data_IF_100403569370
#
_entry.id   IF_100403569370
#
_cell.length_a   1.000
_cell.length_b   1.000
_cell.length_c   1.000
_cell.angle_alpha   90.00
_cell.angle_beta   90.00
_cell.angle_gamma   90.00
#
_symmetry.space_group_name_H-M   'P 1'
#
loop_
_entity.id
_entity.type
_entity.pdbx_description
1 polymer ?
#
# COMPACT_ATOMS: atom_id res chain seq x y z
N UNK A 1 0.01 -11.51 0.57
CA UNK A 1 -0.08 -10.94 -0.37
C UNK A 1 1.37 -9.92 -0.84
N UNK A 2 1.25 -9.75 -2.58
CA UNK A 2 2.08 -9.07 -3.22
C UNK A 2 1.52 -8.31 -4.19
N UNK A 3 1.54 -6.72 -3.64
CA UNK A 3 1.37 -5.60 -5.25
C UNK A 3 1.95 -5.50 -6.14
N UNK A 4 0.94 -5.49 -7.31
CA UNK A 4 1.48 -5.31 -8.46
C UNK A 4 1.55 -4.06 -8.99
N UNK A 5 2.45 -3.07 -9.43
CA UNK A 5 2.09 -1.82 -9.82
C UNK A 5 2.25 -1.77 -11.57
N UNK A 6 1.15 -1.54 -12.29
CA UNK A 6 0.94 -2.27 -13.74
C UNK A 6 2.02 -0.59 -14.46
N UNK A 7 1.84 0.15 -13.58
CA UNK A 7 3.20 1.61 -14.18
C UNK A 7 4.14 1.18 -14.09
N UNK A 8 4.45 -0.34 -13.70
CA UNK A 8 6.19 -0.76 -14.18
C UNK A 8 6.61 -1.36 -15.39
N UNK A 9 7.61 -1.45 -16.38
CA UNK A 9 7.65 -1.76 -17.53
C UNK A 9 7.37 -3.50 -17.48
N UNK A 10 6.55 -4.29 -18.27
CA UNK A 10 6.25 -5.30 -18.05
C UNK A 10 7.17 -6.31 -17.74
N UNK A 11 8.50 -6.32 -18.32
CA UNK A 11 9.21 -7.05 -18.10
C UNK A 11 9.53 -7.73 -16.52
N UNK A 12 9.71 -6.13 -16.10
CA UNK A 12 9.59 -6.37 -14.12
C UNK A 12 8.62 -7.15 -13.38
N UNK A 13 7.58 -6.42 -14.31
CA UNK A 13 5.98 -7.05 -13.79
C UNK A 13 6.04 -8.85 -13.46
N UNK A 14 6.41 -9.29 -14.67
CA UNK A 14 6.88 -10.74 -15.41
C UNK A 14 7.96 -10.98 -14.08
N UNK A 15 9.43 -10.21 -14.24
CA UNK A 15 10.04 -11.00 -13.21
C UNK A 15 10.06 -11.10 -11.30
N UNK A 16 9.02 -10.14 -11.30
CA UNK A 16 7.61 -10.20 -10.07
C UNK A 16 7.08 -11.09 -10.06
N UNK A 17 6.49 -11.64 -10.67
CA UNK A 17 5.59 -13.11 -10.84
C UNK A 17 6.15 -14.29 -10.76
N UNK A 18 7.36 -14.68 -11.73
CA UNK A 18 8.12 -15.30 -11.65
C UNK A 18 8.76 -16.22 -9.97
N UNK A 19 9.39 -14.80 -9.54
CA UNK A 19 9.81 -14.65 -8.54
C UNK A 19 8.56 -15.22 -7.15
N UNK A 20 7.34 -14.88 -7.26
CA UNK A 20 6.68 -15.27 -6.94
C UNK A 20 6.02 -16.91 -6.49
N UNK A 21 5.78 -17.01 -7.97
CA UNK A 21 5.85 -18.12 -7.95
C UNK A 21 4.23 -18.44 -8.07
N UNK A 22 3.16 -17.42 -7.84
CA UNK A 22 2.14 -17.25 -7.57
C UNK A 22 1.14 -18.11 -8.40
N UNK A 23 0.16 -18.99 -8.01
CA UNK A 23 -0.48 -19.48 -8.55
C UNK A 23 -2.10 -18.78 -9.13
N UNK A 24 -1.99 -17.53 -8.27
CA UNK A 24 -3.15 -16.42 -8.21
C UNK A 24 -2.96 -15.05 -8.50
N UNK A 25 -3.52 -14.50 -9.40
CA UNK A 25 -3.39 -13.37 -9.50
C UNK A 25 -4.52 -12.32 -9.44
N UNK A 26 -5.09 -11.25 -8.36
CA UNK A 26 -6.79 -10.62 -8.24
C UNK A 26 -6.48 -8.98 -9.14
N UNK A 27 -7.19 -8.97 -9.77
CA UNK A 27 -7.33 -7.60 -10.35
C UNK A 27 -8.67 -6.96 -10.81
N UNK A 28 -9.09 -5.99 -11.13
CA UNK A 28 -10.08 -5.87 -11.61
C UNK A 28 -10.12 -5.53 -13.46
N UNK A 29 -11.47 -5.61 -13.70
CA UNK A 29 -11.83 -5.46 -15.20
C UNK A 29 -11.44 -4.34 -15.82
N UNK A 30 -10.70 -3.29 -15.61
CA UNK A 30 -9.93 -2.10 -16.15
C UNK A 30 -8.43 -2.98 -16.47
N UNK A 31 -8.15 -2.87 -15.65
CA UNK A 31 -6.36 -3.77 -15.98
C UNK A 31 -6.07 -5.33 -16.65
N UNK A 32 -7.65 -6.12 -16.58
CA UNK A 32 -7.16 -7.22 -16.90
C UNK A 32 -6.32 -7.36 -18.25
N UNK A 33 -6.76 -6.96 -19.27
CA UNK A 33 -5.88 -7.20 -20.79
C UNK A 33 -4.80 -6.49 -20.57
N UNK A 34 -4.02 -5.40 -19.27
CA UNK A 34 -2.72 -5.11 -19.34
C UNK A 34 -2.15 -6.24 -18.88
N UNK A 35 -2.85 -7.25 -17.65
CA UNK A 35 -2.16 -8.41 -16.67
C UNK A 35 -1.79 -9.16 -17.25
N UNK A 36 -2.79 -9.80 -18.48
CA UNK A 36 -3.21 -11.00 -19.00
C UNK A 36 -1.88 -10.70 -19.91
N UNK A 37 -1.55 -9.82 -21.06
CA UNK A 37 -0.40 -9.65 -21.59
C UNK A 37 1.03 -9.65 -20.77
N UNK A 38 1.41 -9.66 -19.31
CA UNK A 38 2.88 -9.64 -18.76
C UNK A 38 2.49 -11.03 -17.81
N UNK A 39 1.70 -11.64 -17.78
CA UNK A 39 1.48 -12.68 -16.72
C UNK A 39 1.44 -13.63 -17.40
N UNK A 40 2.33 -14.44 -16.20
CA UNK A 40 2.59 -15.82 -16.85
C UNK A 40 1.16 -16.85 -17.03
N UNK A 41 1.10 -18.24 -16.93
CA UNK A 41 0.00 -19.03 -16.70
C UNK A 41 -0.71 -19.17 -15.33
N UNK A 42 -0.72 -17.39 -14.71
CA UNK A 42 -1.58 -17.83 -13.43
C UNK A 42 -3.07 -18.26 -13.44
N UNK A 43 -3.66 -18.44 -12.81
CA UNK A 43 -5.21 -17.98 -12.66
C UNK A 43 -5.34 -16.71 -12.36
N UNK A 44 -5.71 -15.72 -12.84
CA UNK A 44 -6.77 -14.64 -12.83
C UNK A 44 -8.08 -14.18 -12.35
N UNK A 45 -7.36 -13.91 -11.04
CA UNK A 45 -9.34 -13.45 -10.62
C UNK A 45 -10.06 -11.91 -10.64
N UNK A 46 -10.98 -11.50 -11.00
CA UNK A 46 -11.63 -10.47 -11.21
C UNK A 46 -12.23 -10.23 -9.86
N UNK A 47 -11.81 -9.02 -9.73
CA UNK A 47 -12.16 -8.23 -7.43
C UNK A 47 -13.83 -8.46 -7.92
N UNK A 48 -14.54 -7.84 -9.26
CA UNK A 48 -15.65 -7.62 -9.15
C UNK A 48 -16.50 -9.06 -9.12
N UNK A 49 -15.86 -10.52 -9.45
CA UNK A 49 -16.67 -11.89 -9.11
C UNK A 49 -16.48 -12.22 -7.82
N UNK A 50 -15.25 -11.68 -7.15
CA UNK A 50 -14.91 -12.03 -5.83
C UNK A 50 -16.38 -11.28 -4.93
N UNK A 51 -16.43 -10.49 -5.07
CA UNK A 51 -17.56 -9.43 -4.15
C UNK A 51 -18.45 -10.27 -3.90
N UNK A 52 -19.30 -11.10 -5.29
CA UNK A 52 -20.41 -11.77 -5.27
C UNK A 52 -20.32 -12.69 -4.73
N UNK A 53 -19.23 -13.57 -5.03
CA UNK A 53 -18.80 -14.98 -4.14
C UNK A 53 -19.47 -14.83 -2.88
N UNK A 54 -20.22 -15.83 -2.53
CA UNK A 54 -20.83 -16.26 -0.86
C UNK A 54 -19.47 -16.22 -0.20
N UNK A 55 -18.92 -15.96 0.98
CA UNK A 55 -18.26 -16.45 1.65
C UNK A 55 -18.35 -17.76 2.66
N UNK A 56 -17.26 -18.31 2.23
CA UNK A 56 -17.28 -20.06 3.27
C UNK A 56 -16.66 -19.73 4.55
N UNK A 57 -17.07 -19.77 5.30
CA UNK A 57 -16.73 -19.12 6.57
C UNK A 57 -16.36 -20.25 7.66
N UNK A 58 -16.20 -21.50 6.96
CA UNK A 58 -15.85 -22.93 7.46
C UNK A 58 -14.35 -22.98 6.81
N UNK A 59 -14.22 -22.82 5.38
CA UNK A 59 -12.82 -22.95 5.24
C UNK A 59 -12.10 -21.68 5.74
N UNK A 60 -12.70 -20.50 5.81
CA UNK A 60 -11.82 -19.46 6.16
C UNK A 60 -11.05 -19.58 7.83
N UNK A 61 -12.59 -20.39 8.65
CA UNK A 61 -12.01 -20.49 10.17
C UNK A 61 -11.12 -22.16 9.90
N UNK A 62 -11.13 -22.99 9.14
CA UNK A 62 -9.98 -23.85 9.12
C UNK A 62 -8.45 -23.59 8.49
N UNK A 63 -8.82 -22.15 7.75
CA UNK A 63 -7.43 -21.39 7.15
C UNK A 63 -6.75 -20.90 8.40
N UNK A 64 -7.52 -19.73 9.25
CA UNK A 64 -7.78 -19.27 10.41
C UNK A 64 -6.68 -19.89 11.34
N UNK A 65 -7.60 -20.97 11.99
CA UNK A 65 -6.89 -21.93 12.96
C UNK A 65 -5.29 -22.50 12.51
N UNK A 66 -5.17 -22.50 11.53
CA UNK A 66 -3.32 -23.30 11.37
C UNK A 66 -2.67 -21.62 11.26
N UNK A 67 -3.50 -20.72 10.97
CA UNK A 67 -2.45 -19.44 10.70
C UNK A 67 -1.12 -18.78 11.96
N UNK A 68 -0.21 -18.62 11.75
CA UNK A 68 0.71 -18.41 13.01
C UNK A 68 1.41 -17.07 12.70
N UNK A 69 1.68 -15.95 13.39
CA UNK A 69 2.20 -14.65 13.32
C UNK A 69 3.50 -14.80 12.71
N UNK A 70 4.19 -15.71 12.51
CA UNK A 70 5.40 -16.37 11.58
C UNK A 70 4.99 -16.15 10.16
N UNK A 71 3.83 -16.32 9.46
CA UNK A 71 3.59 -16.49 8.49
C UNK A 71 3.53 -15.51 7.51
N UNK A 72 3.71 -15.04 6.21
CA UNK A 72 3.74 -14.44 5.58
C UNK A 72 2.74 -13.72 5.31
N UNK A 73 2.89 -12.16 5.37
CA UNK A 73 1.34 -11.26 5.25
C UNK A 73 1.56 -10.88 4.15
N UNK A 74 2.34 -10.17 3.16
CA UNK A 74 3.36 -9.52 2.25
C UNK A 74 4.55 -9.66 1.90
N UNK A 75 4.43 -9.39 0.50
CA UNK A 75 5.98 -9.34 -0.11
C UNK A 75 6.01 -8.08 -0.85
N UNK A 76 7.04 -7.07 -1.06
CA UNK A 76 7.39 -5.94 -1.09
C UNK A 76 8.89 -6.20 -2.12
N UNK A 77 8.77 -5.69 -3.32
CA UNK A 77 9.90 -5.52 -4.03
C UNK A 77 10.80 -4.88 -3.92
N UNK A 78 12.02 -4.82 -4.08
CA UNK A 78 13.17 -4.02 -4.09
C UNK A 78 13.75 -4.37 -5.57
N UNK A 79 14.89 -3.02 -5.53
CA UNK A 79 15.20 -3.38 -7.32
C UNK A 79 16.77 -3.75 -6.66
N UNK A 80 17.04 -5.20 -7.14
CA UNK A 80 18.24 -5.90 -6.50
C UNK A 80 19.29 -6.08 -7.40
N UNK A 81 20.61 -5.77 -6.66
CA UNK A 81 21.80 -5.25 -7.61
C UNK A 81 22.13 -6.02 -8.80
N UNK A 82 21.69 -6.86 -8.75
CA UNK A 82 21.58 -7.82 -10.41
C UNK A 82 20.37 -7.65 -11.84
N UNK A 83 20.04 -6.87 -11.07
CA UNK A 83 18.91 -6.45 -12.15
C UNK A 83 17.83 -7.01 -11.78
N UNK A 84 17.71 -8.06 -11.31
CA UNK A 84 16.49 -9.02 -10.97
C UNK A 84 15.72 -8.82 -9.86
N UNK A 85 14.12 -8.21 -9.83
CA UNK A 85 13.96 -8.02 -8.86
C UNK A 85 13.85 -8.75 -7.38
N UNK A 86 13.58 -8.49 -6.14
CA UNK A 86 13.72 -9.44 -4.97
C UNK A 86 12.45 -8.52 -4.10
N UNK A 87 12.02 -10.24 -3.52
CA UNK A 87 11.10 -10.04 -3.13
C UNK A 87 11.63 -9.95 -1.51
N UNK A 88 11.41 -9.08 -0.74
CA UNK A 88 11.02 -8.87 0.63
C UNK A 88 9.89 -9.45 1.61
N UNK A 89 9.92 -10.42 2.38
CA UNK A 89 8.90 -10.81 3.02
C UNK A 89 8.45 -10.38 4.29
N UNK A 90 7.52 -10.08 4.53
CA UNK A 90 7.11 -9.50 5.95
C UNK A 90 6.21 -10.12 6.49
N UNK A 91 6.25 -10.98 7.88
CA UNK A 91 5.40 -11.56 8.41
C UNK A 91 4.69 -10.97 9.37
N UNK A 92 3.19 -10.98 9.87
CA UNK A 92 2.43 -11.02 10.76
C UNK A 92 3.03 -10.17 11.87
N UNK A 93 3.87 -10.97 12.55
CA UNK A 93 4.16 -10.29 13.89
C UNK A 93 5.19 -9.33 13.36
N UNK A 94 5.83 -8.57 12.43
CA UNK A 94 6.62 -7.75 11.97
C UNK A 94 5.52 -6.25 12.14
N UNK A 95 4.31 -6.58 11.63
CA UNK A 95 3.55 -5.93 11.42
C UNK A 95 2.70 -5.62 13.15
N UNK A 96 2.54 -6.49 13.96
CA UNK A 96 1.76 -6.68 14.87
C UNK A 96 3.01 -6.00 16.07
N UNK A 97 4.14 -5.76 15.65
CA UNK A 97 4.79 -5.33 16.67
C UNK A 97 5.27 -4.10 16.68
N UNK A 98 5.67 -3.45 14.85
CA UNK A 98 5.95 -2.06 14.59
C UNK A 98 4.84 -1.38 14.88
N UNK A 99 3.48 -1.55 14.02
CA UNK A 99 2.33 -0.52 14.26
C UNK A 99 2.15 -0.54 15.79
N UNK A 100 1.88 -0.93 16.76
CA UNK A 100 1.54 -0.38 18.05
C UNK A 100 2.75 0.48 18.78
N UNK A 101 3.90 0.40 18.23
CA UNK A 101 4.94 1.28 18.71
C UNK A 101 5.10 2.27 18.07
N UNK A 102 4.91 2.66 16.32
CA UNK A 102 4.62 3.43 15.26
C UNK A 102 3.19 4.58 16.40
N UNK A 103 1.94 3.72 16.19
CA UNK A 103 1.20 4.26 17.08
C UNK A 103 1.68 5.05 18.06
N UNK A 104 2.19 4.64 19.14
CA UNK A 104 2.36 5.04 20.52
C UNK A 104 3.70 6.61 20.36
N UNK A 105 4.58 5.79 19.39
CA UNK A 105 5.25 7.13 19.01
C UNK A 105 4.91 8.55 18.62
N UNK A 106 4.51 8.29 17.35
CA UNK A 106 3.32 9.63 16.85
C UNK A 106 2.17 9.89 17.51
N UNK A 107 2.05 9.37 18.83
CA UNK A 107 0.42 9.25 19.27
C UNK A 107 -0.40 9.57 19.03
N UNK A 108 -0.54 8.39 17.56
CA UNK A 108 -1.93 8.75 16.95
C UNK A 108 -2.78 7.93 17.31
N UNK A 109 -4.49 8.34 17.26
CA UNK A 109 -4.99 8.39 18.07
C UNK A 109 -6.83 7.92 16.40
N UNK A 110 -8.11 7.42 16.95
CA UNK A 110 -9.04 7.61 16.33
C UNK A 110 -9.63 8.97 15.78
N UNK A 111 -9.22 10.12 16.25
CA UNK A 111 -9.24 10.78 16.00
C UNK A 111 -8.21 11.85 14.76
N UNK A 112 -7.52 11.23 14.46
CA UNK A 112 -6.01 11.47 13.38
C UNK A 112 -6.57 11.02 11.94
N UNK A 113 -6.13 11.62 10.94
CA UNK A 113 -6.26 11.78 9.71
C UNK A 113 -5.03 11.46 9.25
N UNK A 114 -4.78 10.57 8.75
CA UNK A 114 -3.20 10.03 8.14
C UNK A 114 -2.82 10.43 6.61
N UNK A 115 -2.73 10.91 5.82
CA UNK A 115 -2.07 11.46 5.09
C UNK A 115 -1.21 10.39 4.25
N UNK A 116 -1.98 9.16 3.61
CA UNK A 116 -0.45 8.10 2.70
C UNK A 116 -0.40 8.44 1.52
N UNK A 117 0.91 9.13 1.32
CA UNK A 117 1.60 9.96 -0.01
C UNK A 117 1.84 8.40 -0.79
N UNK A 118 2.27 7.46 -0.51
CA UNK A 118 3.46 6.21 -0.73
C UNK A 118 2.59 5.23 -2.03
N UNK A 119 3.29 5.20 -2.99
CA UNK A 119 2.18 3.67 -3.45
C UNK A 119 2.01 2.68 -2.68
N UNK A 120 1.58 1.65 -2.83
CA UNK A 120 1.19 0.58 -2.12
C UNK A 120 1.92 -0.54 -2.12
N UNK A 121 2.64 -0.60 -3.32
CA UNK A 121 3.81 -1.88 -3.81
C UNK A 121 5.20 -0.92 -2.96
N UNK A 122 5.38 0.11 -2.33
CA UNK A 122 6.06 0.70 -1.30
C UNK A 122 6.01 0.28 0.26
N UNK A 123 6.75 -0.27 0.95
CA UNK A 123 7.05 -0.14 1.97
C UNK A 123 6.13 0.75 2.94
N UNK A 124 6.87 2.00 3.08
CA UNK A 124 6.39 3.02 3.20
C UNK A 124 4.66 3.52 3.60
N UNK A 125 3.89 2.76 2.70
CA UNK A 125 2.34 2.56 2.60
C UNK A 125 1.56 2.36 4.48
N UNK A 126 2.40 1.04 4.52
CA UNK A 126 2.16 0.24 5.30
C UNK A 126 2.16 0.69 6.74
N UNK A 127 2.70 1.70 7.52
CA UNK A 127 2.64 2.61 8.32
C UNK A 127 1.52 3.06 8.77
N UNK A 128 1.11 3.56 7.53
CA UNK A 128 -0.28 4.71 7.16
C UNK A 128 -1.47 3.77 7.80
N UNK A 129 -1.33 2.93 6.49
CA UNK A 129 -2.56 1.96 6.53
C UNK A 129 -2.76 0.99 7.42
N UNK A 130 -1.84 0.83 8.18
CA UNK A 130 -2.12 -0.44 9.12
C UNK A 130 -2.13 0.84 10.55
N UNK A 131 -2.01 1.75 10.85
CA UNK A 131 -1.64 2.50 11.64
C UNK A 131 -3.43 2.88 11.93
N UNK A 132 -4.16 3.32 10.67
CA UNK A 132 -5.69 3.79 10.54
C UNK A 132 -6.23 2.43 10.89
N UNK A 133 -5.92 1.20 10.43
CA UNK A 133 -6.54 0.03 11.34
C UNK A 133 -6.17 -0.40 12.50
N UNK A 134 -5.41 0.35 13.63
CA UNK A 134 -4.87 -0.26 14.52
C UNK A 134 -5.52 0.68 15.45
N UNK A 135 -5.76 1.80 15.07
CA UNK A 135 -5.78 3.25 16.25
C UNK A 135 -7.59 3.32 15.88
N UNK A 136 -8.19 2.69 14.55
CA UNK A 136 -9.24 3.85 13.67
C UNK A 136 -9.31 4.93 13.19
N UNK A 137 -8.12 5.39 13.33
CA UNK A 137 -7.75 6.81 12.51
C UNK A 137 -7.90 6.59 10.62
N UNK A 138 -8.58 7.71 10.60
CA UNK A 138 -8.56 8.24 9.10
C UNK A 138 -7.80 7.73 8.15
N UNK A 139 -7.68 7.35 7.08
CA UNK A 139 -6.60 7.29 5.93
C UNK A 139 -7.09 7.56 4.91
N UNK A 140 -6.22 8.95 4.52
CA UNK A 140 -6.33 9.99 2.94
C UNK A 140 -5.16 9.44 2.06
N UNK A 141 -5.75 8.84 1.26
CA UNK A 141 -4.92 8.31 0.45
C UNK A 141 -4.56 9.93 -0.96
N UNK A 142 -3.84 10.60 -0.31
CA UNK A 142 -3.12 11.66 -1.44
C UNK A 142 -2.67 10.98 -2.80
N UNK A 143 -3.81 11.78 -3.84
CA UNK A 143 -3.63 11.38 -5.19
C UNK A 143 -2.07 11.57 -5.88
N UNK A 144 -1.55 11.17 -6.70
CA UNK A 144 -0.05 11.06 -7.08
C UNK A 144 0.14 12.49 -8.21
N UNK A 145 -1.10 12.87 -9.10
CA UNK A 145 -1.21 14.51 -9.75
C UNK A 145 -0.90 15.21 -8.95
N UNK A 146 -1.17 14.95 -7.73
CA UNK A 146 -1.29 16.63 -6.79
C UNK A 146 -0.04 16.74 -6.48
N UNK A 147 1.15 15.76 -6.55
CA UNK A 147 2.67 16.59 -6.63
C UNK A 147 3.34 16.99 -7.96
N UNK A 148 2.35 17.25 -8.57
CA UNK A 148 2.49 18.25 -9.79
C UNK A 148 2.08 19.46 -9.72
N UNK A 149 1.44 19.79 -8.12
CA UNK A 149 0.58 21.20 -7.99
C UNK A 149 0.55 21.49 -6.41
N UNK A 150 1.27 22.11 -6.23
CA UNK A 150 1.17 22.42 -4.62
C UNK A 150 0.10 22.84 -4.03
N UNK A 151 -0.64 23.80 -4.71
CA UNK A 151 -1.78 24.70 -4.11
C UNK A 151 -2.74 23.48 -4.00
N UNK A 152 -2.96 22.75 -4.90
CA UNK A 152 -4.13 21.85 -4.62
C UNK A 152 -3.71 20.44 -3.66
N UNK A 153 -2.27 20.28 -3.65
CA UNK A 153 -1.92 19.32 -2.73
C UNK A 153 -2.31 19.85 -1.54
N UNK A 154 -1.83 20.90 -0.70
CA UNK A 154 -2.24 21.51 0.42
C UNK A 154 -3.66 22.13 0.83
N UNK A 155 -4.25 22.05 -0.36
CA UNK A 155 -5.84 22.09 -0.39
C UNK A 155 -6.62 20.91 0.35
N UNK A 156 -5.82 20.14 -0.73
CA UNK A 156 -6.57 18.59 0.04
C UNK A 156 -6.24 18.22 0.97
N UNK A 157 -4.63 18.34 1.69
CA UNK A 157 -4.59 18.15 2.97
C UNK A 157 -5.49 18.81 3.94
N UNK A 158 -5.69 20.23 3.15
CA UNK A 158 -6.75 20.75 4.36
C UNK A 158 -8.06 20.58 4.84
N UNK A 159 -8.45 20.52 3.27
CA UNK A 159 -9.78 20.09 2.96
C UNK A 159 -10.43 18.66 4.02
N UNK A 160 -9.76 17.61 3.57
CA UNK A 160 -9.66 16.42 4.16
C UNK A 160 -9.23 16.27 6.25
N UNK A 161 -8.70 17.75 6.49
CA UNK A 161 -8.45 18.14 7.87
C UNK A 161 -7.63 16.95 8.24
N UNK A 162 -6.17 16.79 7.52
CA UNK A 162 -5.06 15.82 7.71
C UNK A 162 -4.71 16.61 8.92
N UNK A 163 -3.94 15.76 9.55
CA UNK A 163 -3.55 15.90 11.25
C UNK A 163 -1.93 15.54 11.17
N UNK A 164 -1.72 13.94 10.45
CA UNK A 164 -0.14 13.65 10.52
C UNK A 164 -0.06 13.37 9.04
N UNK A 165 1.76 13.48 8.79
CA UNK A 165 1.70 13.15 7.76
C UNK A 165 3.56 12.35 8.14
N UNK A 166 3.73 11.58 7.43
CA UNK A 166 4.99 10.86 7.88
C UNK A 166 5.42 10.44 6.34
N UNK A 167 6.09 11.16 5.70
CA UNK A 167 6.61 11.49 3.77
C UNK A 167 7.77 10.79 3.87
N UNK A 168 8.27 10.40 2.66
CA UNK A 168 9.13 10.26 2.52
C UNK A 168 10.29 11.88 2.08
N UNK A 169 11.69 12.05 2.23
CA UNK A 169 11.71 13.38 2.49
C UNK A 169 12.05 14.22 1.21
N UNK A 170 11.95 13.40 0.36
CA UNK A 170 11.92 14.34 -1.25
C UNK A 170 10.69 14.97 -1.28
N UNK A 171 9.28 14.22 -0.75
CA UNK A 171 8.17 14.49 -0.84
C UNK A 171 7.54 16.00 0.64
N UNK A 172 8.05 15.77 1.31
CA UNK A 172 8.38 16.68 2.18
C UNK A 172 9.61 18.18 1.50
N UNK A 173 10.69 17.66 1.28
CA UNK A 173 11.32 18.84 0.16
C UNK A 173 10.54 19.29 -0.46
N UNK A 174 9.69 18.66 -1.17
CA UNK A 174 8.72 19.40 -2.46
C UNK A 174 7.97 20.51 -1.89
N UNK A 175 7.41 20.20 -0.81
CA UNK A 175 6.55 21.11 -0.06
C UNK A 175 7.32 22.51 0.31
N UNK A 176 8.48 22.07 1.05
CA UNK A 176 9.47 23.49 1.36
C UNK A 176 9.95 24.56 -0.07
N UNK A 177 10.10 23.83 -0.74
CA UNK A 177 11.00 23.76 -1.90
C UNK A 177 9.82 25.04 -2.56
N UNK A 178 8.71 24.54 -3.16
CA UNK A 178 7.32 25.30 -3.35
C UNK A 178 6.75 26.21 -2.76
N UNK A 179 7.24 26.34 -1.56
CA UNK A 179 6.77 27.23 -0.19
C UNK A 179 5.30 27.07 0.01
N UNK A 180 5.11 25.74 -0.18
CA UNK A 180 3.64 25.27 -0.59
C UNK A 180 2.94 25.59 1.40
N UNK A 181 3.85 25.57 2.16
CA UNK A 181 3.01 26.05 3.79
C UNK A 181 2.97 27.44 3.62
N UNK A 182 3.59 28.29 2.83
CA UNK A 182 2.97 30.21 3.00
C UNK A 182 1.74 30.04 2.17
N UNK A 183 1.20 29.31 1.43
CA UNK A 183 -0.08 29.32 0.93
C UNK A 183 -1.19 28.67 1.99
N UNK A 184 -1.16 27.62 2.40
CA UNK A 184 -1.89 27.33 3.55
C UNK A 184 -1.11 26.19 4.15
N UNK A 185 -1.71 25.76 5.76
CA UNK A 185 -1.26 24.62 6.79
C UNK A 185 -2.15 24.21 7.03
N UNK A 186 -2.01 22.48 6.90
CA UNK A 186 -3.22 21.81 7.40
C UNK A 186 -3.12 21.91 9.20
N UNK A 187 -3.80 21.67 9.66
CA UNK A 187 -4.57 21.54 11.18
C UNK A 187 -3.22 21.11 12.14
#
# INVERSE_FOLDING_TARGET
YAQLNLRHPAPRIRAMLETLDTPIVVTDRAHLAQLESVAPPARILLIEELEETPTDEAALSAVRAQMIDADPLYVNFTSGSTGTPKGVVVCHRNVCEFIPCFAETFAITEKDVLANQAPFDFDVSVKDIYSGLFTGARVEIVPTAYFTNPTKLMDFLCDRGVTLMVWAVSALCFLTTMNALAYKTPA
#
